data_IF_917148389164
#
_entry.id   IF_917148389164
#
_cell.length_a   1.000
_cell.length_b   1.000
_cell.length_c   1.000
_cell.angle_alpha   90.00
_cell.angle_beta   90.00
_cell.angle_gamma   90.00
#
_symmetry.space_group_name_H-M   'P 1'
#
loop_
_entity.id
_entity.type
_entity.pdbx_description
1 polymer ?
#
# COMPACT_ATOMS: atom_id res chain seq x y z
N UNK A 1 34.48 17.99 -74.24
CA UNK A 1 33.70 18.82 -72.27
C UNK A 1 32.50 18.52 -72.20
N UNK A 2 32.06 19.16 -73.71
CA UNK A 2 30.26 18.58 -73.32
C UNK A 2 29.82 17.30 -73.58
N UNK A 3 30.63 16.22 -73.71
CA UNK A 3 29.84 15.09 -73.18
C UNK A 3 30.12 14.67 -71.93
N UNK A 4 31.42 15.09 -71.74
CA UNK A 4 31.73 14.59 -69.63
C UNK A 4 30.83 15.56 -68.80
N UNK A 5 30.79 16.72 -68.93
CA UNK A 5 29.56 17.79 -68.96
C UNK A 5 28.23 17.06 -68.26
N UNK A 6 27.92 16.26 -69.87
CA UNK A 6 26.50 15.96 -69.35
C UNK A 6 26.47 14.60 -68.71
N UNK A 7 27.53 13.66 -68.44
CA UNK A 7 27.65 12.98 -67.83
C UNK A 7 27.62 13.08 -65.90
N UNK A 8 28.58 14.18 -65.52
CA UNK A 8 28.35 14.90 -64.59
C UNK A 8 27.14 15.36 -63.88
N UNK A 9 26.15 16.36 -64.98
CA UNK A 9 25.38 16.32 -64.31
C UNK A 9 24.29 15.28 -64.50
N UNK A 10 24.52 13.83 -65.17
CA UNK A 10 23.24 13.24 -64.83
C UNK A 10 23.84 12.04 -63.75
N UNK A 11 25.31 12.33 -62.95
CA UNK A 11 25.11 11.60 -62.52
C UNK A 11 25.49 12.86 -60.71
N UNK A 12 24.76 13.80 -60.47
CA UNK A 12 25.07 14.28 -59.78
C UNK A 12 23.29 14.46 -59.38
N UNK A 13 22.28 14.45 -60.81
CA UNK A 13 20.71 14.33 -60.76
C UNK A 13 20.58 12.70 -60.23
N UNK A 14 21.30 11.61 -60.62
CA UNK A 14 20.89 10.30 -59.98
C UNK A 14 20.77 10.78 -58.36
N UNK A 15 22.56 11.25 -57.94
CA UNK A 15 22.47 11.36 -55.95
C UNK A 15 21.59 12.06 -55.62
N UNK A 16 20.97 13.43 -56.27
CA UNK A 16 19.51 13.89 -55.64
C UNK A 16 18.54 13.01 -55.45
N UNK A 17 18.06 12.37 -56.23
CA UNK A 17 17.12 11.27 -56.02
C UNK A 17 17.28 10.45 -55.29
N UNK A 18 18.30 9.84 -55.11
CA UNK A 18 18.66 8.99 -53.89
C UNK A 18 18.74 9.26 -52.55
N UNK A 19 18.85 10.70 -52.58
CA UNK A 19 19.00 11.29 -51.57
C UNK A 19 17.72 12.33 -50.78
N UNK A 20 16.62 12.10 -51.97
CA UNK A 20 15.14 12.99 -51.37
C UNK A 20 14.52 10.96 -51.66
N UNK A 21 14.55 10.28 -51.59
CA UNK A 21 13.87 8.95 -50.83
C UNK A 21 14.12 9.25 -49.43
N UNK A 22 13.47 10.09 -48.49
CA UNK A 22 12.66 9.87 -47.24
C UNK A 22 12.05 8.81 -47.38
N UNK A 23 12.68 7.54 -46.53
CA UNK A 23 12.34 6.13 -46.42
C UNK A 23 11.14 7.15 -45.62
N UNK A 24 9.73 6.87 -45.97
CA UNK A 24 8.12 7.03 -45.24
C UNK A 24 8.18 5.82 -44.99
N UNK A 25 9.23 5.87 -43.77
CA UNK A 25 8.34 4.57 -42.86
C UNK A 25 6.97 4.68 -42.59
N UNK A 26 6.30 3.78 -43.54
CA UNK A 26 5.29 3.20 -43.27
C UNK A 26 5.16 2.61 -42.05
N UNK A 27 4.67 2.66 -40.89
CA UNK A 27 4.35 1.95 -39.88
C UNK A 27 3.82 0.41 -40.19
N UNK A 28 4.58 -0.36 -40.27
CA UNK A 28 4.31 -1.55 -40.61
C UNK A 28 3.56 -1.96 -39.48
N UNK A 29 1.98 -2.16 -39.40
CA UNK A 29 1.47 -2.60 -38.08
C UNK A 29 1.57 -3.63 -38.28
N UNK A 30 2.69 -4.56 -37.51
CA UNK A 30 2.56 -5.96 -37.22
C UNK A 30 1.57 -5.82 -36.78
N UNK A 31 0.60 -7.10 -37.30
CA UNK A 31 -0.68 -7.41 -36.51
C UNK A 31 -0.32 -8.40 -35.05
N UNK A 32 -0.35 -7.67 -33.77
CA UNK A 32 0.04 -7.95 -32.51
C UNK A 32 -1.19 -9.77 -32.89
N UNK A 33 -0.28 -10.84 -33.29
CA UNK A 33 -0.90 -11.82 -32.81
C UNK A 33 -1.60 -11.69 -31.53
N UNK A 34 -2.98 -11.97 -31.01
CA UNK A 34 -3.52 -11.64 -29.83
C UNK A 34 -2.99 -11.15 -28.82
N UNK A 35 -3.27 -10.24 -27.86
CA UNK A 35 -3.24 -9.88 -27.06
C UNK A 35 -3.94 -11.08 -25.53
N UNK A 36 -4.64 -11.93 -26.15
CA UNK A 36 -5.10 -12.83 -25.65
C UNK A 36 -4.08 -13.50 -24.66
N UNK A 37 -4.17 -13.16 -23.17
CA UNK A 37 -3.48 -14.54 -22.57
C UNK A 37 -3.42 -14.06 -20.81
N UNK A 38 -2.72 -14.47 -20.44
CA UNK A 38 -2.32 -14.28 -18.98
C UNK A 38 -0.84 -13.88 -18.52
N UNK A 39 -0.40 -13.15 -18.13
CA UNK A 39 1.02 -12.50 -18.33
C UNK A 39 1.43 -12.05 -16.65
N UNK A 40 2.85 -12.55 -16.46
CA UNK A 40 3.27 -11.69 -15.05
C UNK A 40 4.36 -11.28 -15.03
N UNK A 41 4.37 -10.06 -14.03
CA UNK A 41 5.69 -9.31 -14.30
C UNK A 41 6.14 -9.42 -12.26
N UNK A 42 7.42 -9.21 -12.48
CA UNK A 42 8.07 -8.89 -11.18
C UNK A 42 8.57 -7.59 -10.56
N UNK A 43 8.47 -7.37 -9.71
CA UNK A 43 9.52 -6.62 -8.55
C UNK A 43 9.88 -6.92 -7.55
N UNK A 44 11.44 -6.57 -6.76
CA UNK A 44 12.21 -7.56 -5.74
C UNK A 44 12.86 -6.29 -5.37
N UNK A 45 13.27 -6.54 -3.75
CA UNK A 45 13.77 -6.15 -3.11
C UNK A 45 15.35 -5.82 -3.28
N UNK A 46 15.98 -4.66 -3.71
CA UNK A 46 17.33 -4.83 -3.99
C UNK A 46 17.90 -4.75 -5.14
N UNK A 47 16.80 -4.59 -6.07
CA UNK A 47 16.98 -5.01 -7.60
C UNK A 47 17.99 -3.67 -8.19
N UNK A 48 17.61 -2.57 -7.44
CA UNK A 48 18.49 -1.24 -7.88
C UNK A 48 19.90 -1.15 -7.74
N UNK A 49 20.35 -2.24 -6.62
CA UNK A 49 21.88 -2.40 -6.00
C UNK A 49 22.20 -3.71 -6.95
N UNK A 50 21.56 -4.38 -7.61
CA UNK A 50 22.14 -5.76 -8.59
C UNK A 50 21.44 -6.60 -7.77
N UNK A 51 20.90 -6.77 -6.91
CA UNK A 51 20.32 -7.94 -6.01
C UNK A 51 19.28 -9.00 -7.35
N UNK A 52 19.54 -10.44 -7.85
CA UNK A 52 18.58 -10.64 -8.10
C UNK A 52 17.53 -11.28 -7.35
N UNK A 53 16.61 -11.90 -7.80
CA UNK A 53 15.09 -12.22 -7.77
C UNK A 53 15.31 -13.10 -7.12
N UNK A 54 16.09 -14.47 -7.39
CA UNK A 54 16.36 -15.45 -6.40
C UNK A 54 17.27 -14.92 -4.58
N UNK A 55 18.02 -14.09 -5.40
CA UNK A 55 18.47 -13.47 -3.85
C UNK A 55 17.62 -12.97 -2.82
N UNK A 56 16.75 -12.29 -3.35
CA UNK A 56 15.75 -11.15 -2.45
C UNK A 56 14.85 -11.90 -1.80
N UNK A 57 14.76 -11.23 -0.34
CA UNK A 57 13.78 -11.55 0.51
C UNK A 57 12.58 -11.14 0.64
N UNK A 58 12.40 -10.17 -0.52
CA UNK A 58 10.80 -9.96 -0.71
C UNK A 58 10.72 -9.70 -2.36
N UNK A 59 9.28 -9.57 -2.96
CA UNK A 59 8.91 -9.81 -3.75
C UNK A 59 7.56 -9.47 -4.42
N UNK A 60 7.48 -8.45 -5.17
CA UNK A 60 5.99 -8.62 -5.67
C UNK A 60 5.69 -9.09 -6.90
N UNK A 61 4.48 -9.52 -7.10
CA UNK A 61 4.19 -10.33 -8.80
C UNK A 61 2.75 -9.73 -8.94
N UNK A 62 2.55 -9.53 -10.12
CA UNK A 62 1.15 -8.65 -11.19
C UNK A 62 1.21 -10.03 -11.91
N UNK A 63 0.10 -10.30 -12.22
CA UNK A 63 -0.51 -11.28 -13.06
C UNK A 63 -1.33 -10.49 -13.70
N UNK A 64 -1.66 -10.32 -14.68
CA UNK A 64 -3.23 -9.53 -15.65
C UNK A 64 -3.29 -11.17 -16.53
N UNK A 65 -5.03 -10.68 -16.96
CA UNK A 65 -5.67 -11.76 -18.02
C UNK A 65 -5.97 -10.65 -18.86
N UNK A 66 -5.56 -10.37 -20.15
CA UNK A 66 -5.66 -9.67 -21.39
C UNK A 66 -6.52 -10.40 -22.29
N UNK A 67 -7.83 -10.06 -23.17
CA UNK A 67 -8.54 -10.73 -23.95
C UNK A 67 -8.08 -10.06 -25.49
N UNK A 68 -8.46 -10.55 -26.35
CA UNK A 68 -8.38 -10.03 -27.74
C UNK A 68 -8.43 -7.81 -28.42
N UNK A 69 -9.32 -7.81 -27.18
CA UNK A 69 -8.97 -5.91 -27.67
C UNK A 69 -8.08 -5.59 -26.62
N UNK A 70 -7.18 -6.45 -25.86
CA UNK A 70 -6.57 -5.69 -25.11
C UNK A 70 -7.01 -5.63 -24.07
N UNK A 71 -8.11 -5.69 -23.40
CA UNK A 71 -8.65 -5.53 -22.41
C UNK A 71 -8.55 -6.31 -21.39
N UNK A 72 -8.08 -5.89 -20.04
CA UNK A 72 -7.62 -6.17 -18.68
C UNK A 72 -9.36 -6.92 -18.25
N UNK A 73 -8.62 -8.29 -18.23
CA UNK A 73 -10.32 -9.00 -17.70
C UNK A 73 -9.85 -9.06 -16.28
N UNK A 74 -9.20 -9.30 -16.18
CA UNK A 74 -8.56 -10.47 -14.31
C UNK A 74 -7.48 -9.86 -14.40
N UNK A 75 -7.18 -9.49 -12.92
CA UNK A 75 -5.79 -9.01 -12.43
C UNK A 75 -5.59 -9.33 -11.11
N UNK A 76 -4.30 -10.13 -10.69
CA UNK A 76 -4.09 -10.32 -8.90
C UNK A 76 -2.34 -9.09 -8.93
N UNK A 77 -1.91 -9.19 -7.49
CA UNK A 77 -1.51 -8.17 -7.34
C UNK A 77 -1.16 -9.00 -5.65
N UNK A 78 0.61 -10.09 -6.04
CA UNK A 78 0.83 -10.49 -4.75
C UNK A 78 1.84 -10.19 -3.88
N UNK A 79 2.35 -9.92 -2.78
CA UNK A 79 3.58 -9.51 -2.28
C UNK A 79 3.81 -10.67 -1.32
N UNK A 80 5.32 -10.94 -1.34
CA UNK A 80 6.04 -12.26 -0.64
C UNK A 80 6.82 -11.56 -0.13
N UNK A 81 7.27 -12.64 1.28
CA UNK A 81 8.51 -12.25 1.90
C UNK A 81 8.63 -13.40 2.13
N UNK A 82 10.09 -13.34 2.53
CA UNK A 82 10.89 -15.02 2.67
C UNK A 82 11.06 -15.04 4.17
N UNK A 83 11.05 -16.07 5.05
CA UNK A 83 11.08 -16.16 6.03
C UNK A 83 11.72 -17.84 6.40
N UNK A 84 12.99 -17.91 7.05
CA UNK A 84 13.07 -19.62 7.59
C UNK A 84 13.23 -20.48 6.01
N UNK A 85 13.45 -19.87 4.79
CA UNK A 85 13.78 -20.29 3.54
C UNK A 85 12.52 -20.60 2.79
N UNK A 86 11.20 -20.62 3.28
CA UNK A 86 9.51 -20.36 3.08
C UNK A 86 9.15 -19.04 2.33
N UNK A 87 8.53 -18.75 1.17
CA UNK A 87 7.67 -17.43 0.93
C UNK A 87 6.56 -17.74 1.46
N UNK A 88 6.04 -16.34 2.26
CA UNK A 88 5.00 -16.25 2.51
C UNK A 88 3.90 -15.13 1.82
N UNK A 89 2.94 -14.74 1.39
CA UNK A 89 1.95 -13.75 1.17
C UNK A 89 1.47 -12.60 2.09
N UNK A 90 1.61 -11.49 1.87
CA UNK A 90 1.05 -10.20 2.87
C UNK A 90 -0.26 -10.81 3.15
N UNK A 91 -1.14 -11.19 2.05
CA UNK A 91 -2.53 -11.34 2.17
C UNK A 91 -2.43 -12.67 2.72
N UNK A 92 -2.06 -13.58 2.75
CA UNK A 92 -1.88 -14.74 3.65
C UNK A 92 -2.78 -14.09 4.83
N UNK A 93 -4.23 -15.11 5.30
CA UNK A 93 -5.36 -14.98 6.09
C UNK A 93 -5.09 -15.63 7.88
N UNK A 94 -3.73 -16.55 7.81
CA UNK A 94 -3.33 -17.54 8.71
C UNK A 94 -3.22 -16.52 10.56
N UNK A 95 -3.83 -15.33 10.43
CA UNK A 95 -3.37 -14.34 11.66
C UNK A 95 -3.67 -15.44 12.97
N UNK A 96 -2.89 -15.48 13.68
CA UNK A 96 -3.34 -16.10 15.17
C UNK A 96 -3.46 -15.02 15.91
N UNK A 97 -4.79 -14.69 16.78
CA UNK A 97 -4.36 -13.38 17.85
C UNK A 97 -5.05 -14.33 19.23
N UNK A 98 -4.50 -14.17 20.15
CA UNK A 98 -4.90 -14.14 21.50
C UNK A 98 -4.92 -13.07 22.62
N UNK A 99 -5.92 -12.79 23.49
CA UNK A 99 -6.00 -11.35 24.48
C UNK A 99 -6.10 -12.27 25.94
N UNK A 100 -5.00 -11.57 26.83
CA UNK A 100 -4.92 -11.89 27.98
C UNK A 100 -5.30 -10.61 28.96
N UNK A 101 -6.56 -10.20 29.62
CA UNK A 101 -7.16 -9.23 30.17
C UNK A 101 -6.52 -9.30 31.33
N UNK A 102 -5.87 -10.01 31.78
CA UNK A 102 -5.06 -9.93 33.07
C UNK A 102 -3.65 -9.32 33.16
N UNK A 103 -3.22 -8.89 31.90
CA UNK A 103 -1.74 -8.09 31.83
C UNK A 103 -2.99 -6.93 31.66
N UNK A 104 -1.98 -5.67 32.46
CA UNK A 104 -1.99 -4.50 32.16
C UNK A 104 -0.97 -3.91 31.30
N UNK A 105 -1.63 -2.87 29.84
CA UNK A 105 -0.71 -3.04 29.34
C UNK A 105 0.02 -1.40 29.57
N UNK A 106 1.28 -1.56 28.81
CA UNK A 106 2.18 -1.03 29.10
C UNK A 106 2.95 0.21 27.98
N UNK A 107 2.79 1.19 27.62
CA UNK A 107 3.35 2.03 26.71
C UNK A 107 4.74 1.76 26.30
N UNK A 108 5.15 1.54 25.07
CA UNK A 108 6.00 1.44 24.67
C UNK A 108 7.17 2.99 25.00
N UNK A 109 8.74 2.39 24.85
CA UNK A 109 9.33 3.56 24.57
C UNK A 109 9.64 3.73 23.18
N UNK A 110 9.28 5.06 22.61
CA UNK A 110 8.69 5.22 21.34
C UNK A 110 10.86 5.81 21.01
N UNK A 111 10.81 6.45 19.98
CA UNK A 111 11.86 7.21 18.99
C UNK A 111 13.63 5.89 18.51
N UNK A 112 14.68 6.09 18.95
CA UNK A 112 15.51 5.68 18.41
C UNK A 112 15.88 4.69 19.59
N UNK A 113 15.55 4.53 20.54
CA UNK A 113 15.66 3.81 22.02
C UNK A 113 14.70 3.64 22.31
N UNK A 114 14.23 2.46 20.71
CA UNK A 114 13.27 1.45 20.69
C UNK A 114 12.96 0.25 21.96
N UNK A 115 12.20 0.38 23.37
CA UNK A 115 11.92 -0.27 24.04
C UNK A 115 10.48 -0.69 23.74
N UNK A 116 9.84 -2.28 23.47
CA UNK A 116 8.43 -2.54 23.52
C UNK A 116 7.71 -2.28 24.71
N UNK A 117 6.87 -2.27 24.88
CA UNK A 117 5.82 -1.90 25.89
C UNK A 117 5.03 -3.74 26.51
N UNK A 118 4.68 -4.17 27.35
CA UNK A 118 3.41 -5.01 27.82
C UNK A 118 2.52 -4.44 26.97
N UNK A 119 2.22 -5.89 26.20
CA UNK A 119 0.67 -5.66 25.33
C UNK A 119 -0.30 -7.36 25.68
N UNK A 120 -1.32 -6.74 25.95
CA UNK A 120 -2.60 -7.61 26.31
C UNK A 120 -2.60 -8.62 25.20
N UNK A 121 -2.14 -8.47 24.16
CA UNK A 121 -2.48 -9.14 22.85
C UNK A 121 -1.62 -9.85 22.43
N UNK A 122 -1.53 -11.10 22.21
CA UNK A 122 0.22 -12.18 21.15
C UNK A 122 -0.66 -12.30 19.82
N UNK A 123 0.09 -11.82 18.53
CA UNK A 123 -0.30 -11.56 17.47
C UNK A 123 1.08 -12.24 16.72
N UNK A 124 0.33 -13.01 15.88
CA UNK A 124 1.41 -13.92 15.12
C UNK A 124 0.39 -14.22 14.15
N UNK A 125 0.90 -12.90 12.83
CA UNK A 125 0.52 -12.68 11.83
C UNK A 125 1.50 -11.97 10.52
N UNK A 126 1.62 -12.02 9.67
CA UNK A 126 2.44 -11.70 8.59
C UNK A 126 2.10 -10.08 8.20
N UNK A 127 1.05 -9.96 8.45
CA UNK A 127 0.96 -7.90 8.67
C UNK A 127 -0.03 -7.45 9.39
N UNK A 128 0.48 -6.87 10.19
CA UNK A 128 -0.78 -5.89 11.09
C UNK A 128 -0.93 -4.69 10.63
N UNK A 129 -0.95 -3.72 9.42
CA UNK A 129 -1.24 -3.31 8.93
C UNK A 129 -3.01 -2.85 8.75
N UNK A 130 -3.45 -1.72 9.42
CA UNK A 130 -4.89 -1.86 9.75
C UNK A 130 -5.60 -3.04 10.56
N UNK A 131 -5.03 -3.67 11.30
CA UNK A 131 -5.18 -4.59 11.72
C UNK A 131 -5.97 -4.03 13.07
N UNK A 132 -6.92 -4.46 13.50
CA UNK A 132 -7.63 -4.33 14.90
C UNK A 132 -8.44 -6.02 15.76
N UNK A 133 -8.34 -6.11 16.65
CA UNK A 133 -8.80 -7.14 17.36
C UNK A 133 -9.38 -6.87 18.39
N UNK A 134 -10.79 -7.39 18.90
CA UNK A 134 -11.52 -7.47 20.44
C UNK A 134 -11.70 -8.62 20.67
N UNK A 135 -12.20 -8.03 22.68
CA UNK A 135 -11.82 -9.68 23.29
C UNK A 135 -13.24 -8.98 24.14
N UNK A 136 -14.03 -9.98 24.51
CA UNK A 136 -15.25 -9.65 26.09
C UNK A 136 -15.21 -10.21 26.86
N UNK A 137 -14.35 -10.41 27.83
CA UNK A 137 -14.62 -11.54 29.12
C UNK A 137 -15.97 -11.72 30.00
N UNK A 138 -16.03 -12.96 30.14
CA UNK A 138 -17.27 -13.37 30.89
C UNK A 138 -17.50 -12.09 31.94
N UNK A 139 -16.78 -11.50 32.64
CA UNK A 139 -17.43 -10.68 34.05
C UNK A 139 -17.27 -9.32 33.05
N UNK A 140 -17.52 -8.92 31.79
CA UNK A 140 -17.79 -7.87 30.95
C UNK A 140 -16.85 -6.92 31.00
N UNK A 141 -15.60 -7.63 31.48
CA UNK A 141 -14.25 -6.80 31.18
C UNK A 141 -13.91 -6.77 29.49
N UNK A 142 -13.61 -5.44 28.93
CA UNK A 142 -13.05 -5.94 27.03
C UNK A 142 -11.79 -5.17 27.41
N UNK A 143 -11.02 -5.56 25.68
CA UNK A 143 -10.31 -5.28 25.27
C UNK A 143 -10.71 -5.07 23.66
N UNK A 144 -9.58 -3.91 23.38
CA UNK A 144 -9.70 -3.42 22.07
C UNK A 144 -8.24 -3.09 21.89
N UNK A 145 -7.65 -3.36 20.52
CA UNK A 145 -6.51 -3.34 20.03
C UNK A 145 -6.74 -2.56 18.16
N UNK A 146 -6.46 -1.61 18.08
CA UNK A 146 -5.90 -0.73 16.67
C UNK A 146 -4.82 -0.85 16.36
N UNK A 147 -4.29 -0.97 15.72
CA UNK A 147 -2.81 -0.68 14.49
C UNK A 147 -3.47 0.38 13.87
N UNK A 148 -2.81 1.69 14.26
CA UNK A 148 -3.06 3.26 13.97
C UNK A 148 -2.15 3.59 12.62
N UNK A 149 -2.44 3.93 11.89
CA UNK A 149 -1.87 3.65 10.53
C UNK A 149 -0.90 4.56 10.42
N UNK A 150 -0.84 6.02 10.69
CA UNK A 150 0.44 7.17 10.71
C UNK A 150 1.77 6.80 11.39
N UNK A 151 1.55 6.29 12.86
CA UNK A 151 2.44 6.14 13.91
C UNK A 151 2.80 4.51 13.95
N UNK A 152 2.10 3.70 13.25
CA UNK A 152 2.16 1.84 13.11
C UNK A 152 2.45 1.41 14.42
N UNK A 153 1.73 2.10 15.86
CA UNK A 153 1.66 1.48 16.55
C UNK A 153 0.53 0.64 16.91
N UNK A 154 0.52 -0.58 17.49
CA UNK A 154 -0.55 -1.21 18.40
C UNK A 154 -0.93 -0.12 19.10
N UNK A 155 -2.29 0.35 19.51
CA UNK A 155 -2.92 1.02 19.87
C UNK A 155 -4.01 0.40 20.78
N UNK A 156 -3.94 -0.09 22.18
CA UNK A 156 -5.00 -0.92 23.10
C UNK A 156 -5.14 -0.05 24.63
N UNK A 157 -6.79 -0.55 24.46
CA UNK A 157 -7.17 0.03 25.11
C UNK A 157 -7.90 -1.28 26.14
N UNK A 158 -7.93 -1.30 27.53
CA UNK A 158 -8.43 -2.24 28.24
C UNK A 158 -9.44 -1.55 29.32
N UNK A 159 -10.78 -2.16 29.06
CA UNK A 159 -12.29 -1.67 29.62
C UNK A 159 -12.24 -2.29 31.09
N UNK A 160 -12.42 -1.92 32.24
CA UNK A 160 -12.96 -2.79 33.07
C UNK A 160 -14.05 -2.95 33.54
N UNK A 161 -15.24 -3.38 33.83
CA UNK A 161 -15.91 -4.44 33.71
C UNK A 161 -17.38 -3.28 34.09
N UNK A 162 -17.28 -2.15 34.93
CA UNK A 162 -17.69 -1.26 35.30
C UNK A 162 -17.72 0.40 34.11
N UNK A 163 -17.32 0.04 33.20
CA UNK A 163 -16.49 1.14 32.14
C UNK A 163 -17.69 2.09 31.70
N UNK A 164 -18.08 3.17 32.00
CA UNK A 164 -18.40 3.72 30.87
C UNK A 164 -18.88 4.18 29.74
N UNK A 165 -19.43 3.20 28.63
CA UNK A 165 -19.56 3.09 27.39
C UNK A 165 -19.84 4.30 26.84
N UNK A 166 -20.92 5.24 27.44
CA UNK A 166 -21.38 6.52 26.70
C UNK A 166 -20.05 7.56 26.81
N UNK A 167 -19.12 7.10 27.36
CA UNK A 167 -17.51 8.24 27.07
C UNK A 167 -17.07 8.72 25.56
N UNK A 168 -17.33 9.46 25.34
CA UNK A 168 -17.04 10.18 23.55
C UNK A 168 -15.89 9.60 23.50
N UNK A 169 -15.29 9.00 22.18
CA UNK A 169 -14.09 8.67 21.20
C UNK A 169 -13.46 9.66 21.65
N UNK A 170 -13.82 11.10 21.13
CA UNK A 170 -12.65 12.70 21.78
C UNK A 170 -11.88 12.62 22.80
N UNK A 171 -12.87 12.10 24.09
CA UNK A 171 -12.21 12.46 25.40
C UNK A 171 -11.35 10.68 25.79
N UNK A 172 -11.52 10.01 25.00
CA UNK A 172 -10.09 8.65 25.06
C UNK A 172 -8.83 8.79 24.47
N UNK A 173 -7.65 9.48 25.67
CA UNK A 173 -6.85 9.75 24.76
C UNK A 173 -5.60 8.46 24.43
N UNK A 174 -4.86 9.03 23.71
CA UNK A 174 -3.53 7.97 22.59
C UNK A 174 -2.25 8.28 23.76
N UNK A 175 -2.04 9.08 24.72
CA UNK A 175 -1.09 9.50 25.27
C UNK A 175 -0.04 8.90 26.26
N UNK A 176 -1.02 7.06 26.06
CA UNK A 176 -0.47 6.35 27.13
C UNK A 176 -0.73 6.23 28.60
N UNK A 177 -1.50 7.53 28.78
CA UNK A 177 -2.25 7.11 30.52
C UNK A 177 -2.86 6.20 30.63
N UNK A 178 -3.72 5.65 31.46
CA UNK A 178 -4.72 4.88 31.96
C UNK A 178 -6.28 5.09 31.70
N UNK A 179 -6.90 4.22 31.42
CA UNK A 179 -8.18 4.94 30.90
C UNK A 179 -8.08 5.22 29.08
N UNK A 180 -6.63 5.20 28.59
CA UNK A 180 -6.97 5.99 27.00
C UNK A 180 -6.55 4.51 26.47
N UNK A 181 -6.41 4.67 24.92
CA UNK A 181 -5.50 3.95 24.11
C UNK A 181 -4.11 3.95 24.47
N UNK A 182 -3.11 3.07 24.75
CA UNK A 182 -1.88 2.40 25.36
C UNK A 182 -1.35 2.41 24.01
N UNK A 183 0.15 2.91 23.05
CA UNK A 183 0.97 2.39 22.52
C UNK A 183 1.90 1.22 22.52
N UNK A 184 1.43 0.34 22.62
CA UNK A 184 2.68 -1.03 23.01
C UNK A 184 3.64 -1.69 22.42
N UNK A 185 3.43 -1.82 21.05
CA UNK A 185 3.96 -2.31 19.93
C UNK A 185 4.18 -1.57 18.85
N UNK A 186 5.54 -1.22 18.76
CA UNK A 186 5.85 -0.45 17.01
C UNK A 186 5.53 -2.00 15.85
N UNK A 187 4.47 -1.47 15.22
CA UNK A 187 4.26 -2.63 14.53
C UNK A 187 5.12 -2.78 13.09
N UNK A 188 6.02 -1.67 12.27
CA UNK A 188 6.55 -1.01 11.72
C UNK A 188 7.33 0.48 11.85
N UNK A 189 8.72 0.08 11.67
CA UNK A 189 9.53 1.72 11.72
C UNK A 189 9.43 2.61 10.40
N UNK A 190 8.48 2.29 9.46
CA UNK A 190 8.03 3.37 8.22
C UNK A 190 6.95 3.92 8.43
N UNK A 191 6.32 3.84 10.16
CA UNK A 191 5.49 5.52 10.42
C UNK A 191 5.65 6.71 9.50
N UNK A 192 4.42 7.14 9.28
CA UNK A 192 4.70 8.65 8.44
C UNK A 192 4.82 9.68 9.42
N UNK A 193 4.48 9.79 10.96
CA UNK A 193 5.07 9.99 11.79
C UNK A 193 5.74 8.71 13.16
N UNK A 194 6.64 9.64 13.82
CA UNK A 194 7.84 8.59 14.24
C UNK A 194 7.50 9.67 16.30
N UNK A 195 7.33 9.81 16.45
CA UNK A 195 6.88 10.06 18.00
C UNK A 195 8.36 9.84 18.57
N UNK A 196 9.18 10.61 19.25
CA UNK A 196 10.80 10.63 20.68
C UNK A 196 9.44 10.93 21.67
N UNK A 197 8.50 11.21 21.73
CA UNK A 197 8.04 10.82 23.09
C UNK A 197 6.52 10.98 22.62
N UNK A 198 5.81 10.29 23.72
CA UNK A 198 4.14 10.50 24.15
C UNK A 198 3.58 11.27 24.22
N UNK A 199 4.21 12.21 24.97
CA UNK A 199 3.95 13.48 25.40
C UNK A 199 3.45 14.31 24.08
N UNK A 200 3.71 13.87 22.78
CA UNK A 200 3.87 14.19 21.17
C UNK A 200 2.06 14.65 21.13
N UNK A 201 1.43 13.15 21.58
CA UNK A 201 0.05 12.98 21.67
C UNK A 201 -0.75 13.43 22.56
N UNK A 202 -0.07 14.35 23.26
CA UNK A 202 -0.76 14.95 24.41
C UNK A 202 -2.46 15.72 23.69
N UNK A 203 -3.26 15.07 24.61
CA UNK A 203 -4.81 15.94 24.04
C UNK A 203 -5.44 15.22 23.27
N UNK A 204 -4.42 14.36 22.31
CA UNK A 204 -5.20 13.64 20.98
C UNK A 204 -5.64 12.12 21.13
N UNK A 205 -6.72 11.78 20.52
CA UNK A 205 -7.34 10.56 20.66
C UNK A 205 -7.15 9.54 19.38
N UNK A 206 -7.50 8.26 19.48
CA UNK A 206 -7.17 7.70 18.26
C UNK A 206 -7.69 7.95 16.66
N UNK A 207 -8.40 9.00 16.43
CA UNK A 207 -9.10 9.82 15.59
C UNK A 207 -8.51 10.64 15.06
N UNK A 208 -7.11 11.51 15.70
CA UNK A 208 -6.91 13.09 16.29
C UNK A 208 -5.78 13.28 15.95
N UNK A 209 -4.29 11.91 15.92
CA UNK A 209 -3.54 11.45 15.77
C UNK A 209 -2.75 12.67 14.83
N UNK A 210 -3.22 12.25 13.75
CA UNK A 210 -2.87 13.10 12.84
C UNK A 210 -4.01 13.22 12.08
N UNK A 211 -3.44 14.41 10.99
CA UNK A 211 -4.87 14.58 9.74
C UNK A 211 -5.18 14.16 9.06
N UNK A 212 -4.69 12.33 8.60
CA UNK A 212 -4.24 11.26 8.18
C UNK A 212 -5.54 10.15 8.57
N UNK A 213 -5.80 10.45 10.35
CA UNK A 213 -6.54 9.54 10.80
C UNK A 213 -7.68 9.32 10.02
N UNK A 214 -8.40 10.59 9.32
CA UNK A 214 -9.68 10.24 8.89
C UNK A 214 -9.74 9.18 7.86
N UNK A 215 -8.44 8.27 7.36
CA UNK A 215 -9.05 6.83 6.66
C UNK A 215 -9.35 5.51 7.71
N UNK A 216 -9.57 5.87 9.37
CA UNK A 216 -10.05 4.81 10.45
C UNK A 216 -11.71 5.31 10.20
N UNK A 217 -12.17 6.60 9.66
CA UNK A 217 -13.90 6.65 9.60
C UNK A 217 -14.50 6.86 8.21
N UNK A 218 -13.43 7.23 7.27
CA UNK A 218 -13.84 7.13 6.04
C UNK A 218 -14.37 6.31 5.52
N UNK A 219 -13.79 5.06 5.84
CA UNK A 219 -13.61 3.74 4.90
C UNK A 219 -13.63 2.40 5.85
N UNK A 220 -14.11 1.56 5.65
CA UNK A 220 -14.22 -0.37 6.32
C UNK A 220 -15.23 0.10 7.56
N UNK A 221 -14.60 -0.75 8.50
CA UNK A 221 -15.89 -1.12 9.90
C UNK A 221 -16.40 0.26 10.77
N UNK A 222 -15.20 1.21 10.83
CA UNK A 222 -15.47 2.22 11.28
C UNK A 222 -15.88 3.40 11.03
N UNK A 223 -16.33 3.23 9.24
CA UNK A 223 -16.96 4.42 8.62
C UNK A 223 -17.57 5.28 9.38
N UNK A 224 -17.86 6.35 9.64
CA UNK A 224 -19.02 7.47 10.18
C UNK A 224 -18.35 7.53 11.87
N UNK A 225 -17.82 6.84 12.06
CA UNK A 225 -17.42 7.12 13.49
C UNK A 225 -16.51 8.52 14.04
N UNK A 226 -17.05 9.41 14.20
CA UNK A 226 -15.95 10.69 14.75
C UNK A 226 -16.09 10.35 16.43
N UNK A 227 -15.32 12.17 16.44
CA UNK A 227 -14.94 12.38 18.05
C UNK A 227 -16.30 12.61 19.04
N UNK A 228 -17.56 12.97 18.06
CA UNK A 228 -18.50 12.98 19.04
C UNK A 228 -19.78 11.46 19.18
N UNK A 229 -19.26 10.29 18.78
CA UNK A 229 -19.09 8.58 18.63
C UNK A 229 -19.03 8.53 20.14
N UNK A 230 -19.95 7.65 20.57
CA UNK A 230 -19.37 6.85 22.07
C UNK A 230 -18.41 5.47 21.90
N UNK A 231 -17.83 5.34 22.57
CA UNK A 231 -16.68 3.86 23.20
C UNK A 231 -17.65 2.54 23.10
N UNK A 232 -19.35 3.21 23.22
CA UNK A 232 -19.99 1.68 22.62
C UNK A 232 -20.42 1.24 21.02
N UNK A 233 -20.72 2.57 20.53
CA UNK A 233 -20.74 2.73 18.81
C UNK A 233 -19.04 2.35 18.18
N UNK A 234 -17.96 2.49 18.88
CA UNK A 234 -16.76 2.04 18.24
C UNK A 234 -16.21 0.65 18.54
N UNK A 235 -17.00 -0.03 19.77
CA UNK A 235 -16.86 -1.63 20.30
C UNK A 235 -17.97 -2.25 19.40
N UNK A 236 -18.86 -1.72 18.71
CA UNK A 236 -20.15 -1.81 18.10
C UNK A 236 -19.84 -2.39 16.48
N UNK A 237 -18.84 -1.60 16.49
CA UNK A 237 -18.58 -1.35 15.01
C UNK A 237 -16.93 -2.32 14.71
N UNK A 238 -16.89 -2.46 16.24
CA UNK A 238 -15.54 -3.97 16.40
C UNK A 238 -15.83 -5.01 16.35
N UNK A 239 -17.22 -5.46 16.43
CA UNK A 239 -18.64 -6.88 16.52
C UNK A 239 -19.06 -7.26 17.81
N UNK A 240 -18.57 -6.26 19.11
CA UNK A 240 -19.41 -6.39 20.40
C UNK A 240 -21.00 -5.97 20.33
N UNK A 241 -21.47 -6.59 20.78
CA UNK A 241 -22.89 -6.56 21.19
C UNK A 241 -23.44 -5.98 22.61
N UNK A 242 -23.85 -5.21 22.97
CA UNK A 242 -24.65 -4.52 24.21
C UNK A 242 -26.16 -5.30 24.45
N UNK A 243 -26.03 -5.72 26.11
CA UNK A 243 -27.13 -6.32 26.72
C UNK A 243 -27.39 -5.31 28.05
N UNK A 244 -28.93 -4.20 27.82
CA UNK A 244 -29.11 -3.47 28.90
C UNK A 244 -27.39 -2.73 29.51
N UNK A 245 -26.83 -1.58 28.28
CA UNK A 245 -25.40 -0.92 28.40
C UNK A 245 -24.23 -1.88 28.64
N UNK A 246 -24.42 -3.48 28.95
CA UNK A 246 -22.89 -4.49 29.01
C UNK A 246 -22.59 -4.88 27.95
N UNK A 247 -21.28 -5.17 27.71
CA UNK A 247 -21.23 -5.66 26.68
C UNK A 247 -21.65 -7.00 26.78
N UNK A 248 -21.51 -8.29 25.80
CA UNK A 248 -21.79 -9.63 25.80
C UNK A 248 -20.43 -10.03 25.41
N UNK A 249 -20.10 -11.18 26.27
CA UNK A 249 -19.43 -12.03 26.27
C UNK A 249 -19.01 -12.23 24.77
N UNK A 250 -17.39 -12.04 24.36
CA UNK A 250 -17.33 -12.02 22.90
C UNK A 250 -15.69 -13.01 23.24
N UNK A 251 -15.28 -13.93 22.14
CA UNK A 251 -14.08 -14.44 22.11
C UNK A 251 -13.48 -13.70 20.94
N UNK A 252 -12.22 -13.98 21.42
CA UNK A 252 -10.83 -12.98 20.60
C UNK A 252 -11.49 -12.69 18.93
N UNK A 253 -11.41 -12.06 18.69
CA UNK A 253 -11.99 -11.58 16.81
C UNK A 253 -11.00 -10.61 16.36
N UNK A 254 -10.63 -10.71 15.28
CA UNK A 254 -10.05 -10.11 14.28
C UNK A 254 -10.34 -9.21 13.02
N UNK A 255 -9.96 -8.02 12.66
CA UNK A 255 -10.65 -7.30 11.82
C UNK A 255 -9.55 -6.89 11.25
N UNK A 256 -9.62 -5.89 9.74
CA UNK A 256 -8.97 -4.76 9.00
C UNK A 256 -9.68 -3.72 9.20
N UNK A 257 -9.37 -2.70 9.22
CA UNK A 257 -10.18 -1.39 9.50
C UNK A 257 -9.60 -0.71 8.25
N UNK A 258 -10.42 0.42 7.92
CA UNK A 258 -10.16 1.21 6.67
C UNK A 258 -10.49 0.54 5.12
N UNK A 259 -9.36 0.11 4.26
CA UNK A 259 -9.47 -0.35 3.34
C UNK A 259 -9.39 -1.71 3.22
N UNK A 260 -8.38 -1.92 4.39
CA UNK A 260 -8.29 -3.45 4.59
C UNK A 260 -6.52 -3.01 4.99
N UNK A 261 -5.85 -2.83 4.99
CA UNK A 261 -4.71 -2.46 5.59
C UNK A 261 -3.28 -2.87 3.61
N UNK A 262 -2.66 -3.45 3.71
CA UNK A 262 -1.67 -4.33 2.65
C UNK A 262 -2.49 -4.74 1.44
N UNK A 263 -3.87 -5.75 1.89
CA UNK A 263 -4.17 -6.64 1.38
C UNK A 263 -5.45 -6.11 0.30
N UNK A 264 -6.47 -4.87 0.97
CA UNK A 264 -6.91 -4.15 0.65
C UNK A 264 -6.23 -2.85 -0.75
N UNK A 265 -5.12 -2.34 -0.50
CA UNK A 265 -3.88 -1.87 -1.68
C UNK A 265 -4.42 -2.43 -2.80
N UNK A 266 -4.02 -4.00 -2.43
CA UNK A 266 -3.71 -4.83 -3.70
C UNK A 266 -5.06 -4.88 -4.42
N UNK A 267 -6.13 -5.02 -3.50
CA UNK A 267 -7.26 -5.44 -4.10
C UNK A 267 -7.98 -4.10 -4.86
N UNK A 268 -7.83 -3.26 -4.20
CA UNK A 268 -8.22 -1.90 -4.95
C UNK A 268 -7.24 -1.49 -6.41
N UNK A 269 -5.76 -2.35 -6.66
CA UNK A 269 -5.26 -2.03 -7.57
C UNK A 269 -5.64 -2.84 -8.97
N UNK A 270 -6.35 -3.92 -7.85
CA UNK A 270 -6.63 -4.98 -9.13
C UNK A 270 -7.94 -4.51 -9.89
N UNK A 271 -9.61 -4.64 -8.75
CA UNK A 271 -10.32 -3.80 -9.30
C UNK A 271 -9.91 -2.73 -10.43
N UNK A 272 -9.30 -1.58 -10.41
CA UNK A 272 -8.34 -0.44 -10.94
C UNK A 272 -8.01 -0.67 -12.31
N UNK A 273 -7.51 -2.08 -12.37
CA UNK A 273 -7.30 -2.60 -14.03
C UNK A 273 -8.22 -3.22 -14.86
N UNK A 274 -9.33 -4.10 -14.00
CA UNK A 274 -9.96 -4.81 -15.05
C UNK A 274 -11.33 -3.81 -15.69
N UNK A 275 -11.32 -4.18 -16.72
CA UNK A 275 -11.56 -2.98 -17.93
C UNK A 275 -11.15 -1.66 -18.09
N UNK A 276 -9.36 -2.09 -17.78
CA UNK A 276 -8.73 -1.23 -18.65
C UNK A 276 -7.89 -1.55 -19.76
N UNK A 277 -7.99 -0.76 -20.63
CA UNK A 277 -7.14 -1.12 -21.73
C UNK A 277 -5.46 -1.26 -21.69
N UNK A 278 -4.83 -2.34 -21.50
CA UNK A 278 -3.34 -2.73 -21.51
C UNK A 278 -2.61 -1.65 -22.54
N UNK A 279 -3.11 -1.45 -23.71
CA UNK A 279 -1.74 -0.69 -24.30
C UNK A 279 -2.07 0.93 -24.05
N UNK A 280 -3.19 1.26 -23.65
CA UNK A 280 -3.28 3.24 -23.20
C UNK A 280 -3.20 2.66 -21.49
N UNK A 281 -2.90 1.98 -20.87
CA UNK A 281 -2.65 2.09 -19.42
C UNK A 281 -1.59 1.61 -18.83
N UNK A 282 -0.28 2.17 -19.09
CA UNK A 282 1.21 1.54 -19.26
C UNK A 282 1.88 1.55 -17.80
N UNK A 283 1.18 2.51 -17.26
CA UNK A 283 1.90 2.90 -15.96
C UNK A 283 0.23 2.78 -14.65
N UNK A 284 0.51 2.32 -13.28
CA UNK A 284 0.07 2.80 -12.40
C UNK A 284 -0.01 3.76 -11.68
N UNK A 285 1.03 4.75 -12.10
CA UNK A 285 1.45 5.82 -11.87
C UNK A 285 0.74 6.86 -12.93
N UNK A 286 0.20 8.11 -12.59
CA UNK A 286 -0.23 9.14 -13.74
C UNK A 286 0.88 10.00 -13.95
N UNK A 287 2.47 9.62 -15.01
CA UNK A 287 3.01 10.45 -15.43
C UNK A 287 2.64 11.56 -16.17
N UNK A 288 1.63 12.19 -16.55
CA UNK A 288 1.48 13.36 -16.73
C UNK A 288 0.95 15.03 -16.09
N UNK A 289 1.06 14.39 -14.43
CA UNK A 289 2.28 15.23 -13.24
C UNK A 289 2.95 15.33 -13.35
N UNK A 290 3.84 16.84 -13.80
CA UNK A 290 4.96 17.12 -14.29
C UNK A 290 6.05 16.53 -12.92
N UNK A 291 5.97 17.05 -11.35
CA UNK A 291 6.02 16.77 -10.01
C UNK A 291 6.51 15.22 -10.43
N UNK A 292 5.87 14.43 -10.81
CA UNK A 292 6.32 12.84 -10.46
C UNK A 292 7.26 12.49 -11.82
N UNK A 293 6.98 12.97 -13.23
CA UNK A 293 7.31 12.69 -14.36
C UNK A 293 9.43 13.03 -14.04
N UNK A 294 9.55 14.17 -13.27
CA UNK A 294 10.94 15.14 -12.49
C UNK A 294 11.24 13.95 -11.56
N UNK A 295 10.77 12.84 -11.10
CA UNK A 295 11.25 11.95 -10.38
C UNK A 295 11.94 10.60 -10.89
N UNK A 296 11.84 10.67 -12.06
CA UNK A 296 12.32 9.80 -13.32
C UNK A 296 14.31 9.83 -13.50
N UNK A 297 15.26 9.27 -13.51
CA UNK A 297 16.25 9.60 -14.13
C UNK A 297 17.23 8.67 -15.39
N UNK A 298 18.40 8.69 -15.19
CA UNK A 298 18.95 8.37 -16.73
C UNK A 298 19.09 6.90 -16.53
N UNK A 299 18.93 6.14 -14.91
CA UNK A 299 19.18 4.67 -14.80
C UNK A 299 17.19 4.43 -14.70
N UNK A 300 16.51 4.95 -15.12
CA UNK A 300 15.02 4.57 -15.34
C UNK A 300 14.78 4.11 -13.48
N UNK A 301 15.45 4.81 -12.75
CA UNK A 301 15.12 4.78 -11.05
C UNK A 301 13.57 5.63 -10.99
N UNK A 302 12.74 5.72 -10.12
CA UNK A 302 11.89 6.60 -9.51
C UNK A 302 13.58 6.91 -8.21
N UNK A 303 13.92 8.34 -8.42
CA UNK A 303 14.89 8.79 -8.24
C UNK A 303 13.92 9.82 -7.23
N UNK A 304 13.82 10.23 -5.85
CA UNK A 304 14.05 11.24 -5.40
C UNK A 304 15.59 12.34 -5.93
N UNK A 305 15.13 12.80 -6.55
CA UNK A 305 16.14 14.32 -6.21
C UNK A 305 15.57 14.74 -5.52
N UNK A 306 16.49 15.11 -4.12
CA UNK A 306 16.03 15.59 -2.62
C UNK A 306 15.67 16.45 -2.39
N UNK A 307 15.05 17.37 -3.17
CA UNK A 307 14.06 18.34 -3.16
C UNK A 307 12.94 18.37 -4.22
N UNK A 308 12.74 17.36 -4.50
CA UNK A 308 11.24 16.80 -4.91
C UNK A 308 9.71 16.43 -3.95
N UNK A 309 9.22 17.05 -3.26
CA UNK A 309 8.39 16.29 -2.69
C UNK A 309 7.16 15.44 -2.89
N UNK A 310 8.06 14.63 -3.79
CA UNK A 310 6.98 13.40 -4.00
C UNK A 310 6.28 12.86 -3.27
N UNK A 311 5.45 13.69 -2.48
CA UNK A 311 4.38 12.82 -1.50
C UNK A 311 3.62 11.91 -2.56
N UNK A 312 2.57 11.40 -1.87
CA UNK A 312 1.34 10.09 -2.18
C UNK A 312 1.20 11.06 -3.90
N UNK A 313 1.25 9.88 -4.66
CA UNK A 313 0.89 9.93 -5.91
C UNK A 313 -0.30 10.06 -5.93
N UNK A 314 -0.84 10.61 -7.39
CA UNK A 314 -2.21 10.36 -7.62
C UNK A 314 -2.05 8.76 -8.76
N UNK A 315 -3.03 8.31 -7.74
CA UNK A 315 -2.65 6.35 -8.63
C UNK A 315 -3.70 5.96 -8.16
N UNK A 316 -4.03 4.46 -9.28
CA UNK A 316 -5.19 3.80 -8.64
C UNK A 316 -5.49 3.45 -7.53
N UNK A 317 -4.24 3.68 -6.36
CA UNK A 317 -4.67 3.19 -4.90
C UNK A 317 -5.32 4.16 -4.06
N UNK A 318 -5.30 5.22 -4.53
CA UNK A 318 -5.91 6.79 -3.62
C UNK A 318 -5.55 6.32 -2.09
N UNK A 319 -4.23 6.36 -2.18
CA UNK A 319 -3.27 5.81 -1.01
C UNK A 319 -3.61 6.83 0.16
N UNK A 320 -3.37 8.19 -0.23
CA UNK A 320 -3.78 9.23 0.73
C UNK A 320 -5.02 9.01 1.29
N UNK A 321 -6.14 8.58 0.85
CA UNK A 321 -7.36 8.48 1.49
C UNK A 321 -7.68 7.66 2.04
N UNK A 322 -7.24 6.45 1.38
CA UNK A 322 -7.74 4.67 1.48
C UNK A 322 -6.54 3.94 2.53
N UNK A 323 -5.52 4.33 3.01
CA UNK A 323 -4.41 3.55 3.55
C UNK A 323 -3.62 4.54 4.51
N UNK A 324 -4.18 5.24 5.51
CA UNK A 324 -2.71 6.22 5.81
C UNK A 324 -1.39 5.72 6.28
N UNK A 325 -0.74 6.61 6.40
CA UNK A 325 0.75 6.39 6.45
C UNK A 325 1.86 5.60 5.50
N UNK A 326 0.62 5.01 4.41
CA UNK A 326 1.17 4.61 3.12
C UNK A 326 1.34 5.48 2.66
N UNK A 327 2.37 6.17 2.46
CA UNK A 327 3.36 6.72 1.21
C UNK A 327 3.72 5.42 0.27
N UNK A 328 2.63 4.55 -0.32
CA UNK A 328 2.50 3.26 -1.22
C UNK A 328 3.26 4.52 -2.68
N UNK A 329 4.75 4.69 -2.32
CA UNK A 329 5.79 4.46 -3.11
C UNK A 329 5.39 3.43 -4.10
N UNK A 330 4.16 3.66 -4.92
CA UNK A 330 3.80 2.45 -5.99
C UNK A 330 5.43 1.96 -6.64
N UNK A 331 5.71 2.26 -6.69
CA UNK A 331 7.26 2.01 -7.34
C UNK A 331 7.55 0.79 -8.11
N UNK A 332 7.30 -0.26 -7.10
CA UNK A 332 7.18 -1.83 -7.13
C UNK A 332 6.16 -2.19 -7.68
N UNK A 333 5.09 -2.07 -7.06
CA UNK A 333 3.71 -2.35 -7.92
C UNK A 333 3.64 -1.72 -9.45
N UNK A 334 3.93 -0.39 -9.93
CA UNK A 334 3.89 -0.21 -10.70
C UNK A 334 4.93 -0.74 -11.80
N UNK A 335 6.14 -1.00 -11.59
CA UNK A 335 7.51 -1.99 -12.11
C UNK A 335 6.76 -3.24 -12.22
N UNK A 336 6.03 -4.16 -11.11
CA UNK A 336 5.90 -5.21 -11.83
C UNK A 336 4.84 -5.34 -12.96
N UNK A 337 3.65 -4.40 -12.53
CA UNK A 337 2.31 -4.30 -13.73
C UNK A 337 3.34 -4.07 -15.16
N UNK A 338 4.12 -3.18 -15.23
CA UNK A 338 4.97 -2.94 -16.51
C UNK A 338 5.90 -4.19 -17.21
N UNK A 339 6.04 -5.00 -16.13
CA UNK A 339 6.70 -6.19 -16.41
C UNK A 339 5.93 -7.32 -17.01
N UNK A 340 4.52 -6.83 -16.63
CA UNK A 340 3.55 -7.86 -17.13
C UNK A 340 3.32 -7.83 -18.14
N UNK A 341 3.42 -6.33 -18.55
CA UNK A 341 3.08 -5.76 -20.00
C UNK A 341 4.37 -5.86 -20.97
N UNK A 342 5.55 -6.31 -20.26
CA UNK A 342 6.88 -6.89 -21.39
C UNK A 342 6.30 -8.19 -21.54
N UNK A 343 5.54 -8.95 -20.66
CA UNK A 343 5.72 -10.51 -21.25
C UNK A 343 4.22 -10.53 -22.00
N UNK A 344 3.37 -9.75 -22.00
CA UNK A 344 2.67 -9.29 -22.95
C UNK A 344 3.25 -8.59 -24.34
N UNK A 345 4.25 -8.24 -24.56
CA UNK A 345 4.85 -7.27 -25.80
C UNK A 345 4.29 -6.71 -26.07
N UNK A 346 3.71 -5.63 -25.08
CA UNK A 346 3.21 -4.40 -25.06
C UNK A 346 4.52 -3.27 -24.65
N UNK A 347 5.06 -3.57 -23.96
CA UNK A 347 6.58 -2.96 -23.51
C UNK A 347 7.75 -3.70 -23.51
N UNK A 348 9.03 -2.86 -23.65
CA UNK A 348 9.87 -3.70 -23.94
C UNK A 348 10.29 -3.27 -22.15
N UNK A 349 11.33 -4.32 -21.99
CA UNK A 349 12.38 -4.14 -20.48
C UNK A 349 13.24 -2.54 -20.33
N UNK A 350 13.90 -2.17 -21.05
CA UNK A 350 13.97 -0.67 -21.26
C UNK A 350 13.05 0.56 -21.06
N UNK A 351 11.39 0.28 -21.13
CA UNK A 351 10.47 0.81 -21.05
C UNK A 351 10.21 0.57 -19.30
N UNK A 352 10.40 0.09 -18.60
CA UNK A 352 9.96 -0.07 -17.21
C UNK A 352 10.89 0.66 -16.18
N UNK A 353 9.98 1.29 -15.62
CA UNK A 353 10.19 2.23 -14.48
C UNK A 353 10.39 0.93 -13.26
N UNK A 354 12.12 1.15 -13.44
CA UNK A 354 12.50 0.16 -11.95
C UNK A 354 12.58 1.08 -10.98
N UNK A 355 11.28 0.47 -9.78
CA UNK A 355 10.62 1.31 -8.73
C UNK A 355 11.72 1.16 -7.33
N UNK A 356 11.66 2.30 -6.71
CA UNK A 356 12.54 1.59 -5.29
C UNK A 356 12.11 0.54 -4.44
N UNK A 357 12.70 -0.45 -4.35
CA UNK A 357 12.09 -1.71 -2.90
C UNK A 357 12.53 -1.82 -2.16
#
# INVERSE_FOLDING_TARGET
>A
MKRFLSLLATFALLLTIVACTKEVEVPVEIPIESLDGTYMGWSWKGESKGTTLEEASQKIQTIITIDDDGIITDASVLFFKSSQGSWYTRQDSTARISADLSITPTAATPGSEYAKGTSMFNIDTHDKMSLYAVKVDPDGSAALLIVEPVTRYQFEIKLPADYDYSILLGDVTVDGTEGGFIPTVRTSGAGLMKPNSWDELTGKNILSISHYNHILIDFGVFAGLSETSTMKELMEAAGVTFTNGTPNELPVTLGRHSKGGWQGNYEAIEEYLIGKNATELTSLVDWSVERWALAINEDNFFGVDYDASAGATKSAQNSYDGIAGATVRMSRESTSYQRALVDAKILTEEEVIKGRF
#
